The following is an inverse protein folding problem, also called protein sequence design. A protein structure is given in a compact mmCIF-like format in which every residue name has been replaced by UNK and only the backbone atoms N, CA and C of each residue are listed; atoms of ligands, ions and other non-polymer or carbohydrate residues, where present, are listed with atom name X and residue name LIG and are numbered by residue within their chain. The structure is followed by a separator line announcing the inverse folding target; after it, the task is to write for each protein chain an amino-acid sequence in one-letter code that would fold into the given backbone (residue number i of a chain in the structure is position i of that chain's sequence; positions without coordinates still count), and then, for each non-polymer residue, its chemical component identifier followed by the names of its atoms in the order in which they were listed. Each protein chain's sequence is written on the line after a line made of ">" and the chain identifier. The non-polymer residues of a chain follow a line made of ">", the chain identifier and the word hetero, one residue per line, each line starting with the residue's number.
data_IF_724148566110
#
_entry.id   IF_724148566110
#
_cell.length_a   1.000
_cell.length_b   1.000
_cell.length_c   1.000
_cell.angle_alpha   90.00
_cell.angle_beta   90.00
_cell.angle_gamma   90.00
#
_symmetry.space_group_name_H-M   'P 1'
#
loop_
_entity.id
_entity.type
_entity.pdbx_description
1 polymer ?
#
# COMPACT_ATOMS: atom_id res chain seq x y z
N UNK A 1 20.96 -21.75 2.75
CA UNK A 1 21.98 -21.44 1.25
C UNK A 1 21.35 -20.33 0.50
N UNK A 2 20.25 -19.89 0.41
CA UNK A 2 19.79 -19.16 -0.59
C UNK A 2 20.38 -17.92 0.09
N UNK A 3 19.94 -17.82 1.62
CA UNK A 3 19.88 -16.59 2.14
C UNK A 3 21.66 -16.19 2.64
N UNK A 4 22.35 -17.09 2.21
CA UNK A 4 24.25 -16.58 2.50
C UNK A 4 24.27 -15.99 1.21
N UNK A 5 24.04 -16.00 -0.03
CA UNK A 5 24.37 -15.59 -1.00
C UNK A 5 23.89 -14.74 -1.52
N UNK A 6 22.29 -14.44 -1.19
CA UNK A 6 21.57 -13.24 -1.70
C UNK A 6 21.60 -12.16 -1.42
N UNK A 7 21.41 -10.70 -2.08
CA UNK A 7 22.12 -9.56 -1.09
C UNK A 7 20.49 -8.81 -1.33
N UNK A 8 19.63 -9.25 -1.72
CA UNK A 8 18.10 -8.49 -1.95
C UNK A 8 17.86 -9.32 -0.82
N UNK A 9 17.14 -8.39 0.51
CA UNK A 9 16.13 -9.23 1.13
C UNK A 9 14.76 -9.65 0.67
N UNK A 10 14.00 -9.98 1.35
CA UNK A 10 12.49 -10.93 0.90
C UNK A 10 11.97 -10.79 1.73
N UNK A 11 10.33 -9.66 1.33
CA UNK A 11 9.31 -9.81 2.19
C UNK A 11 7.93 -10.47 1.58
N UNK A 12 7.46 -10.12 2.39
CA UNK A 12 5.96 -10.72 1.89
C UNK A 12 4.61 -9.55 1.52
N UNK A 13 3.91 -9.65 0.86
CA UNK A 13 2.52 -9.16 1.33
C UNK A 13 2.09 -9.66 1.67
N UNK A 14 1.49 -9.04 2.92
CA UNK A 14 0.58 -10.09 4.25
C UNK A 14 -0.54 -9.35 4.65
N UNK A 15 -1.74 -9.16 4.60
CA UNK A 15 -2.93 -8.18 4.84
C UNK A 15 -3.71 -8.74 6.01
N UNK A 16 -3.26 -10.32 6.94
CA UNK A 16 -3.70 -10.87 8.11
C UNK A 16 -2.23 -11.65 8.53
N UNK A 17 -2.61 -12.27 9.86
CA UNK A 17 -2.23 -12.35 10.97
C UNK A 17 -1.76 -13.78 9.80
N UNK A 18 -2.75 -14.59 9.56
CA UNK A 18 -2.63 -15.79 8.92
C UNK A 18 -1.49 -15.52 7.52
N UNK A 19 -1.70 -14.93 7.27
CA UNK A 19 -0.65 -14.73 5.83
C UNK A 19 0.82 -14.25 6.76
N UNK A 20 0.46 -13.50 7.17
CA UNK A 20 1.99 -13.24 7.94
C UNK A 20 2.52 -14.56 8.33
N UNK A 21 2.11 -15.53 9.33
CA UNK A 21 2.83 -16.47 9.96
C UNK A 21 3.18 -17.53 8.62
N UNK A 22 2.18 -17.15 7.77
CA UNK A 22 2.65 -18.14 6.17
C UNK A 22 4.25 -17.44 5.89
N UNK A 23 4.04 -15.86 5.65
CA UNK A 23 5.36 -15.47 5.06
C UNK A 23 6.45 -15.90 6.31
N UNK A 24 6.28 -15.56 7.34
CA UNK A 24 7.24 -16.14 8.38
C UNK A 24 7.67 -17.43 8.09
N UNK A 25 6.83 -18.31 8.12
CA UNK A 25 7.38 -19.38 7.90
C UNK A 25 7.74 -20.20 6.60
N UNK A 26 7.53 -19.66 6.04
CA UNK A 26 8.55 -19.39 4.12
C UNK A 26 9.87 -18.77 3.90
N UNK A 27 10.33 -17.84 5.24
CA UNK A 27 11.22 -17.54 5.31
C UNK A 27 11.71 -15.65 5.43
N UNK A 28 10.52 -15.09 4.92
CA UNK A 28 10.07 -13.62 4.83
C UNK A 28 11.16 -13.19 5.97
N UNK A 29 11.57 -11.81 5.42
CA UNK A 29 12.23 -10.90 6.48
C UNK A 29 11.74 -9.93 6.92
N UNK A 30 10.35 -9.84 6.74
CA UNK A 30 9.20 -8.89 7.38
C UNK A 30 8.20 -9.13 5.89
N UNK A 31 7.06 -7.18 6.21
CA UNK A 31 5.94 -7.66 5.53
C UNK A 31 6.61 -5.88 4.44
N UNK A 32 6.44 -6.49 3.35
CA UNK A 32 6.77 -5.44 2.01
C UNK A 32 5.51 -4.68 1.87
N UNK A 33 4.42 -5.18 2.28
CA UNK A 33 3.35 -4.76 1.67
C UNK A 33 2.02 -4.88 2.35
N UNK A 34 1.21 -3.84 3.76
CA UNK A 34 -0.23 -4.31 4.49
C UNK A 34 -0.89 -3.44 3.78
N UNK A 35 -1.67 -4.22 3.19
CA UNK A 35 -2.79 -3.09 2.80
C UNK A 35 -4.45 -2.71 3.69
N UNK A 36 -4.13 -1.48 3.71
CA UNK A 36 -5.30 -1.59 5.62
C UNK A 36 -6.48 -1.56 4.81
N UNK A 37 -7.14 -1.61 3.50
CA UNK A 37 -8.27 -1.57 2.62
C UNK A 37 -9.12 -2.79 2.94
N UNK A 38 -7.98 -4.40 3.31
CA UNK A 38 -8.59 -5.36 3.51
C UNK A 38 -9.05 -5.69 4.89
N UNK A 39 -8.65 -4.98 5.66
CA UNK A 39 -8.73 -5.00 7.01
C UNK A 39 -10.56 -4.22 7.11
N UNK A 40 -10.95 -3.65 6.30
CA UNK A 40 -12.05 -3.17 6.49
C UNK A 40 -13.30 -3.59 5.84
N UNK A 41 -13.08 -5.24 5.25
CA UNK A 41 -14.05 -6.43 5.04
C UNK A 41 -14.82 -6.96 5.91
N UNK A 42 -14.25 -7.04 7.40
CA UNK A 42 -14.79 -8.01 8.18
C UNK A 42 -16.22 -7.73 8.90
N UNK A 43 -17.12 -8.88 9.07
CA UNK A 43 -18.67 -8.66 8.98
C UNK A 43 -18.63 -7.56 10.38
N UNK A 44 -18.22 -7.11 11.47
CA UNK A 44 -18.35 -6.49 12.70
C UNK A 44 -17.73 -5.12 11.73
N UNK A 45 -17.43 -4.74 10.86
CA UNK A 45 -16.56 -3.47 10.44
C UNK A 45 -17.26 -2.74 9.84
N UNK A 46 -17.94 -3.57 8.24
CA UNK A 46 -18.04 -2.73 7.27
C UNK A 46 -19.61 -1.24 7.20
N UNK A 47 -20.22 -2.31 8.59
CA UNK A 47 -21.35 -0.59 8.77
C UNK A 47 -20.35 0.07 9.54
N UNK A 48 -19.18 0.15 10.02
CA UNK A 48 -18.84 1.28 10.61
C UNK A 48 -18.30 2.10 9.12
N UNK A 49 -17.16 1.37 8.60
CA UNK A 49 -16.92 1.86 7.59
C UNK A 49 -17.86 2.32 6.13
N UNK A 50 -19.02 1.85 6.22
CA UNK A 50 -19.81 2.83 5.03
C UNK A 50 -20.68 4.18 6.44
N UNK A 51 -21.07 3.68 7.38
CA UNK A 51 -21.41 4.90 8.23
C UNK A 51 -20.47 6.11 7.87
N UNK A 52 -18.97 5.59 7.99
CA UNK A 52 -18.02 6.98 7.93
C UNK A 52 -17.84 7.41 6.19
N UNK A 53 -18.36 6.82 5.72
CA UNK A 53 -18.04 7.01 4.08
C UNK A 53 -19.62 7.59 3.58
N UNK A 54 -20.56 7.57 4.16
CA UNK A 54 -22.28 8.46 3.63
C UNK A 54 -22.10 9.46 4.58
N UNK A 55 -21.19 9.58 5.91
CA UNK A 55 -21.50 11.15 7.00
C UNK A 55 -19.98 11.84 6.55
N UNK A 56 -19.14 11.36 5.78
CA UNK A 56 -18.04 12.24 5.05
C UNK A 56 -18.21 13.56 4.20
N UNK A 57 -18.80 14.00 3.20
CA UNK A 57 -19.06 14.56 2.59
C UNK A 57 -20.13 15.28 3.33
N UNK A 58 -20.98 15.27 4.17
CA UNK A 58 -21.46 16.21 4.56
C UNK A 58 -20.50 16.68 6.23
N UNK A 59 -19.89 15.85 7.04
CA UNK A 59 -18.89 16.08 7.84
C UNK A 59 -18.08 16.90 7.63
N UNK A 60 -17.24 17.26 6.32
CA UNK A 60 -16.49 18.03 5.43
C UNK A 60 -17.55 19.31 5.57
N UNK A 61 -18.66 19.59 5.71
CA UNK A 61 -19.29 20.82 5.78
C UNK A 61 -19.27 21.51 6.93
N UNK A 62 -19.06 20.76 7.77
CA UNK A 62 -18.96 20.89 9.33
C UNK A 62 -20.40 20.78 9.69
N UNK A 63 -21.64 19.72 9.42
CA UNK A 63 -23.10 19.72 9.73
C UNK A 63 -22.72 18.83 11.19
N UNK A 64 -23.19 19.24 11.93
CA UNK A 64 -23.44 19.11 13.65
C UNK A 64 -23.42 17.12 13.32
N UNK A 65 -24.71 17.31 13.06
CA UNK A 65 -25.28 15.43 13.62
C UNK A 65 -24.36 14.75 12.10
N UNK A 66 -24.26 14.74 11.18
CA UNK A 66 -23.22 14.29 10.46
C UNK A 66 -21.61 14.28 10.87
N UNK A 67 -20.64 14.92 11.52
CA UNK A 67 -19.67 15.17 11.58
C UNK A 67 -19.89 14.26 12.99
N UNK A 68 -20.63 14.28 13.74
CA UNK A 68 -20.43 13.34 14.99
C UNK A 68 -20.79 12.09 14.70
N UNK A 69 -21.48 11.62 13.30
CA UNK A 69 -21.54 10.05 12.78
C UNK A 69 -20.07 9.72 12.19
N UNK A 70 -19.13 10.55 11.61
CA UNK A 70 -18.27 10.50 11.15
C UNK A 70 -17.20 9.92 12.02
N UNK A 71 -17.07 10.42 13.09
CA UNK A 71 -16.15 10.93 13.73
C UNK A 71 -16.80 9.38 15.04
N UNK A 72 -17.93 9.50 15.42
CA UNK A 72 -18.02 8.11 16.50
C UNK A 72 -17.71 6.86 15.06
N UNK A 73 -17.89 6.84 13.78
CA UNK A 73 -17.32 5.66 12.82
C UNK A 73 -15.89 5.39 13.11
N UNK A 74 -15.50 6.60 12.95
CA UNK A 74 -13.30 6.78 13.32
C UNK A 74 -13.20 6.01 14.19
N UNK A 75 -14.36 6.25 15.33
CA UNK A 75 -13.86 5.94 16.84
C UNK A 75 -13.67 4.27 17.53
N UNK A 76 -14.83 3.47 16.21
CA UNK A 76 -15.09 2.61 16.43
C UNK A 76 -14.34 1.46 15.26
N UNK A 77 -13.71 1.99 14.16
CA UNK A 77 -12.80 1.50 13.67
C UNK A 77 -11.28 1.54 14.09
N UNK A 78 -10.59 2.61 15.18
CA UNK A 78 -10.00 2.22 15.69
C UNK A 78 -8.98 1.17 16.38
N UNK A 79 -10.25 1.06 17.23
CA UNK A 79 -9.63 -0.48 17.93
C UNK A 79 -9.44 -1.72 17.75
N UNK A 80 -10.51 -1.37 16.49
CA UNK A 80 -9.95 -2.78 15.75
C UNK A 80 -9.21 -2.66 14.66
N UNK A 81 -9.05 -1.86 14.48
CA UNK A 81 -7.28 -1.79 13.40
C UNK A 81 -5.94 -1.73 14.28
N UNK A 82 -6.44 -0.67 15.36
CA UNK A 82 -5.30 -1.12 16.29
C UNK A 82 -5.19 -3.02 16.34
N UNK A 83 -6.18 -3.50 16.81
CA UNK A 83 -5.98 -4.93 17.33
C UNK A 83 -5.14 -5.86 16.11
N UNK A 84 -5.52 -5.60 14.67
CA UNK A 84 -4.83 -6.13 13.63
C UNK A 84 -3.44 -5.93 13.68
N UNK A 85 -2.90 -4.73 14.03
CA UNK A 85 -1.58 -4.08 13.76
C UNK A 85 -0.98 -4.93 14.98
N UNK A 86 -1.51 -4.95 16.05
CA UNK A 86 -1.09 -5.53 17.12
C UNK A 86 -0.78 -7.28 17.31
N UNK A 87 -1.48 -8.17 16.50
CA UNK A 87 -1.61 -8.87 15.96
C UNK A 87 -0.34 -9.63 14.90
N UNK A 88 0.07 -8.58 13.74
CA UNK A 88 0.89 -8.65 12.54
C UNK A 88 2.04 -8.45 13.25
N UNK A 89 1.94 -7.38 14.31
CA UNK A 89 3.63 -6.90 14.84
C UNK A 89 4.11 -8.20 15.55
N UNK A 90 3.02 -8.87 16.40
CA UNK A 90 3.28 -10.03 17.42
C UNK A 90 3.88 -11.44 16.33
N UNK A 91 3.49 -11.36 15.14
CA UNK A 91 4.13 -12.18 14.42
C UNK A 91 5.53 -11.45 13.73
N UNK A 92 5.45 -10.50 13.96
CA UNK A 92 6.57 -10.17 13.17
C UNK A 92 7.78 -9.26 14.21
N UNK A 93 7.93 -10.19 15.09
CA UNK A 93 8.65 -9.14 16.54
C UNK A 93 9.89 -9.26 15.81
N UNK A 94 10.80 -7.69 15.97
CA UNK A 94 12.36 -7.81 15.54
C UNK A 94 12.08 -7.73 13.65
N UNK A 95 11.07 -7.71 13.07
CA UNK A 95 10.92 -7.49 11.58
C UNK A 95 10.33 -6.21 10.89
N UNK A 96 11.09 -5.40 10.24
CA UNK A 96 10.10 -4.39 9.43
C UNK A 96 8.62 -4.75 8.85
N UNK A 97 7.41 -3.85 9.31
CA UNK A 97 6.11 -3.84 8.62
C UNK A 97 5.91 -2.55 7.92
N UNK A 98 5.72 -2.76 6.36
CA UNK A 98 5.40 -1.89 5.90
C UNK A 98 3.98 -1.51 5.76
N UNK A 99 3.44 -0.54 6.05
CA UNK A 99 1.56 -0.24 6.04
C UNK A 99 1.24 0.68 5.56
N UNK A 100 0.51 0.33 4.13
CA UNK A 100 0.20 1.54 3.20
C UNK A 100 -1.60 1.90 4.31
N UNK A 101 -1.34 3.36 4.03
CA UNK A 101 -2.70 3.71 4.37
C UNK A 101 -3.97 3.89 3.16
N UNK A 102 -4.84 3.88 3.81
CA UNK A 102 -5.91 3.80 3.05
C UNK A 102 -6.33 3.81 1.51
N UNK A 103 -6.19 3.14 0.32
CA UNK A 103 -6.06 3.60 -0.74
C UNK A 103 -7.60 3.20 -1.76
N UNK A 104 -7.88 2.64 -1.53
CA UNK A 104 -8.89 2.36 -2.87
C UNK A 104 -9.70 3.81 -2.76
N UNK A 105 -10.76 4.00 -3.43
CA UNK A 105 -11.96 4.99 -3.59
C UNK A 105 -12.96 4.19 -2.46
N UNK A 106 -13.90 5.73 -1.68
CA UNK A 106 -14.23 5.30 -0.63
C UNK A 106 -16.01 4.29 -0.92
N UNK A 107 -16.09 4.54 -2.34
CA UNK A 107 -17.20 4.00 -3.09
C UNK A 107 -17.25 2.31 -3.36
N UNK A 108 -15.87 1.82 -3.51
CA UNK A 108 -15.75 0.39 -3.51
C UNK A 108 -16.58 -0.12 -2.24
N UNK A 109 -16.25 0.58 -1.16
CA UNK A 109 -16.88 -0.41 0.17
C UNK A 109 -18.04 -0.39 0.55
N UNK A 110 -19.14 0.84 -0.74
CA UNK A 110 -20.49 0.76 -0.68
C UNK A 110 -21.10 -0.21 -1.21
N UNK A 111 -22.41 -1.12 -1.08
CA UNK A 111 -23.24 -1.90 -1.63
C UNK A 111 -23.73 -1.09 -2.97
N UNK A 112 -23.14 -2.38 -3.82
CA UNK A 112 -24.18 -2.06 -5.24
C UNK A 112 -25.20 -2.68 -5.24
N UNK A 113 -26.07 -3.48 -4.38
CA UNK A 113 -26.74 -4.05 -5.20
C UNK A 113 -28.30 -3.63 -4.40
N UNK A 114 -29.38 -3.49 -4.98
CA UNK A 114 -30.30 -2.71 -3.79
C UNK A 114 -30.83 -3.59 -2.49
N UNK A 115 -30.70 -4.66 -2.46
CA UNK A 115 -31.07 -5.60 -1.29
C UNK A 115 -30.27 -4.92 -0.13
N UNK A 116 -28.70 -4.67 -0.57
CA UNK A 116 -27.78 -4.52 0.31
C UNK A 116 -27.65 -3.38 0.61
N UNK A 117 -28.37 -2.07 -0.02
CA UNK A 117 -28.26 -0.69 0.19
C UNK A 117 -29.80 -0.64 1.09
N UNK A 118 -30.80 -0.97 0.65
CA UNK A 118 -31.88 -1.06 1.83
C UNK A 118 -31.38 -1.61 3.33
N UNK A 119 -30.68 -2.84 3.39
CA UNK A 119 -29.95 -2.97 4.55
C UNK A 119 -29.43 -1.93 5.58
N UNK A 120 -28.49 -1.56 4.33
CA UNK A 120 -27.77 -0.28 4.83
C UNK A 120 -28.68 0.82 5.31
N UNK A 121 -29.86 1.48 4.69
CA UNK A 121 -30.23 2.25 5.23
C UNK A 121 -31.47 2.39 6.15
N UNK A 122 -31.63 1.18 6.13
CA UNK A 122 -32.75 0.55 8.02
C UNK A 122 -31.45 0.61 8.79
N UNK A 123 -30.15 -0.30 8.92
CA UNK A 123 -28.89 0.66 10.07
C UNK A 123 -28.66 2.09 10.26
N UNK A 124 -29.08 2.58 9.01
CA UNK A 124 -28.17 4.24 9.65
C UNK A 124 -29.14 4.95 9.77
N UNK A 125 -31.02 4.50 9.92
CA UNK A 125 -31.71 5.32 9.99
C UNK A 125 -32.66 6.67 9.15
N UNK A 126 -32.07 5.98 7.48
CA UNK A 126 -32.33 6.97 6.35
C UNK A 126 -32.89 6.64 5.49
N UNK A 127 -33.32 7.12 4.53
CA UNK A 127 -34.20 6.88 3.35
C UNK A 127 -33.20 5.36 2.37
N UNK A 128 -33.72 4.76 1.92
CA UNK A 128 -33.11 4.21 1.24
C UNK A 128 -32.60 5.07 -0.48
N UNK A 129 -33.93 6.06 -0.36
CA UNK A 129 -33.49 6.80 -1.56
C UNK A 129 -32.45 7.99 -1.61
N UNK A 130 -32.03 8.03 0.15
CA UNK A 130 -31.33 9.01 0.35
C UNK A 130 -29.39 8.21 0.36
N UNK A 131 -29.72 6.82 0.67
CA UNK A 131 -28.78 5.74 0.51
C UNK A 131 -28.19 6.15 -1.31
N UNK A 132 -29.06 5.39 -2.21
CA UNK A 132 -28.91 5.96 -3.27
C UNK A 132 -28.30 6.90 -3.88
N UNK A 133 -28.72 8.38 -3.69
CA UNK A 133 -27.93 9.71 -3.90
C UNK A 133 -26.82 9.62 -3.63
N UNK A 134 -26.88 9.09 -2.34
CA UNK A 134 -25.65 9.24 -1.62
C UNK A 134 -23.85 8.25 -2.04
N UNK A 135 -24.52 6.87 -2.81
CA UNK A 135 -23.49 6.13 -3.57
C UNK A 135 -23.54 6.02 -4.55
N UNK A 136 -24.75 7.05 -5.45
CA UNK A 136 -24.36 7.48 -7.09
C UNK A 136 -23.54 8.79 -7.00
N UNK A 137 -23.95 9.47 -5.77
CA UNK A 137 -22.95 10.70 -6.03
C UNK A 137 -21.64 10.46 -5.50
N UNK A 138 -20.97 9.65 -4.81
CA UNK A 138 -19.76 9.08 -5.04
C UNK A 138 -18.48 8.14 -5.72
N UNK A 139 -20.01 7.66 -6.66
CA UNK A 139 -19.27 6.31 -7.85
C UNK A 139 -18.59 7.01 -8.43
N UNK A 140 -17.25 7.21 -9.18
CA UNK A 140 -16.38 7.49 -9.90
C UNK A 140 -16.61 7.23 -11.30
N UNK A 141 -16.64 7.42 -12.61
CA UNK A 141 -16.02 7.41 -13.79
C UNK A 141 -14.47 6.17 -13.86
N UNK A 142 -13.56 6.88 -13.46
CA UNK A 142 -12.26 6.20 -13.32
C UNK A 142 -12.02 6.18 -11.94
N UNK A 143 -12.26 5.04 -10.95
CA UNK A 143 -12.04 4.91 -9.40
C UNK A 143 -9.72 4.61 -10.30
N UNK A 144 -9.50 4.12 -10.51
CA UNK A 144 -8.19 4.06 -10.90
C UNK A 144 -7.45 5.75 -10.73
N UNK A 145 -8.10 6.17 -11.31
CA UNK A 145 -7.52 7.83 -11.71
C UNK A 145 -8.11 9.05 -10.73
N UNK A 146 -9.72 8.73 -9.72
CA UNK A 146 -10.14 9.05 -9.14
C UNK A 146 -9.73 9.68 -7.55
N UNK A 147 -10.54 9.87 -7.07
CA UNK A 147 -10.28 9.95 -5.51
C UNK A 147 -9.90 8.90 -4.59
N UNK A 148 -9.23 9.02 -4.91
CA UNK A 148 -8.08 7.31 -3.99
C UNK A 148 -7.00 7.61 -3.41
N UNK A 149 -6.34 7.32 -2.57
CA UNK A 149 -5.12 7.24 -1.97
C UNK A 149 -4.47 8.79 -0.84
N UNK A 150 -3.83 9.31 -1.21
CA UNK A 150 -3.26 10.61 -1.09
C UNK A 150 -4.59 11.15 -1.02
N UNK A 151 -5.23 11.28 -1.80
CA UNK A 151 -6.08 12.82 -2.10
C UNK A 151 -7.16 12.48 -1.25
N UNK A 152 -7.52 11.05 -0.67
CA UNK A 152 -8.82 10.74 0.29
C UNK A 152 -7.93 11.54 1.74
N UNK A 153 -6.78 10.95 2.24
CA UNK A 153 -6.30 11.36 3.16
C UNK A 153 -5.94 12.87 3.46
N UNK A 154 -5.17 14.06 1.95
CA UNK A 154 -5.91 14.94 1.98
C UNK A 154 -7.38 15.71 2.43
N UNK A 155 -8.20 15.25 1.87
CA UNK A 155 -9.74 15.36 1.84
C UNK A 155 -10.38 15.09 3.18
N UNK A 156 -10.11 13.95 3.55
CA UNK A 156 -10.99 13.85 4.97
C UNK A 156 -9.55 12.97 5.80
N UNK A 157 -8.82 13.94 6.27
CA UNK A 157 -7.53 13.48 6.92
C UNK A 157 -8.15 12.91 8.26
N UNK A 158 -9.56 13.12 8.87
CA UNK A 158 -9.34 11.99 10.02
C UNK A 158 -9.35 11.01 9.81
N UNK A 159 -9.77 9.87 8.63
CA UNK A 159 -9.54 8.78 8.00
C UNK A 159 -8.21 8.12 8.32
N UNK A 160 -7.00 9.37 7.52
CA UNK A 160 -5.57 8.97 8.22
C UNK A 160 -4.76 8.95 9.12
N UNK A 161 -5.47 10.02 9.57
CA UNK A 161 -5.14 10.51 12.01
C UNK A 161 -5.63 8.48 12.73
N UNK A 162 -6.54 8.11 12.49
CA UNK A 162 -7.09 6.85 13.07
C UNK A 162 -6.40 5.85 12.67
N UNK A 163 -6.04 5.86 10.94
CA UNK A 163 -5.02 4.62 10.91
C UNK A 163 -3.72 4.83 11.78
N UNK A 164 -3.30 6.11 11.71
CA UNK A 164 -1.62 6.17 11.93
C UNK A 164 -1.79 6.31 13.67
N UNK A 165 -3.12 6.38 13.84
CA UNK A 165 -3.39 6.39 15.13
C UNK A 165 -3.64 5.08 15.87
N UNK A 166 -4.08 4.31 15.07
CA UNK A 166 -3.94 2.39 15.66
C UNK A 166 -2.54 1.99 15.52
N UNK A 167 -1.53 2.52 14.39
CA UNK A 167 -0.37 2.10 14.48
C UNK A 167 0.62 1.96 15.35
N UNK A 168 0.33 3.56 15.60
CA UNK A 168 1.40 4.03 16.71
C UNK A 168 1.37 3.24 18.33
N UNK A 169 -0.30 3.34 18.45
CA UNK A 169 -0.86 2.58 19.73
C UNK A 169 -0.54 1.45 19.42
N UNK A 170 -0.67 0.80 19.01
CA UNK A 170 -0.24 -1.11 18.81
C UNK A 170 1.08 -1.00 18.62
N UNK A 171 2.28 -0.15 17.91
CA UNK A 171 3.35 -0.47 18.06
C UNK A 171 4.29 -0.16 19.73
N UNK A 172 3.01 1.08 20.37
CA UNK A 172 3.41 1.36 21.62
C UNK A 172 3.05 -0.04 22.39
N UNK A 173 1.96 -0.57 22.36
CA UNK A 173 1.73 -1.91 23.10
C UNK A 173 2.12 -3.08 23.29
N UNK A 174 2.94 -3.04 21.70
CA UNK A 174 3.99 -4.45 21.69
C UNK A 174 5.14 -3.61 22.43
N UNK A 175 5.82 -2.61 22.77
CA UNK A 175 7.06 -2.66 23.08
C UNK A 175 6.80 -2.10 24.69
N UNK A 176 5.53 -1.79 24.64
CA UNK A 176 5.44 -1.75 26.96
C UNK A 176 5.35 -3.97 26.90
N UNK A 177 4.86 -4.75 25.89
CA UNK A 177 5.04 -6.10 26.15
C UNK A 177 6.79 -6.74 25.69
N UNK A 178 7.44 -5.64 25.36
CA UNK A 178 9.10 -6.04 25.71
C UNK A 178 9.24 -6.58 24.21
N UNK A 179 8.48 -6.16 22.96
CA UNK A 179 8.88 -6.87 21.95
C UNK A 179 9.37 -5.56 21.18
N UNK A 180 10.33 -5.87 19.69
CA UNK A 180 10.57 -5.13 19.34
C UNK A 180 9.56 -5.02 17.60
N UNK A 181 9.53 -3.63 17.34
CA UNK A 181 8.41 -3.25 16.33
C UNK A 181 9.38 -2.07 15.68
N UNK A 182 9.28 -2.63 13.94
CA UNK A 182 9.97 -1.54 12.86
C UNK A 182 8.55 -1.03 11.74
N UNK A 183 7.47 -0.64 12.48
CA UNK A 183 6.44 0.07 11.20
C UNK A 183 7.07 1.17 10.65
N UNK A 184 6.85 0.79 8.83
CA UNK A 184 7.34 1.26 8.01
C UNK A 184 5.91 1.98 7.49
N UNK A 185 5.11 3.55 7.96
CA UNK A 185 4.17 4.16 7.48
C UNK A 185 4.52 4.53 5.87
N UNK A 186 3.30 3.83 4.98
CA UNK A 186 3.61 4.03 3.41
C UNK A 186 2.38 5.08 2.85
N UNK A 187 2.80 6.08 2.48
CA UNK A 187 1.48 6.50 1.89
C UNK A 187 1.20 6.23 0.44
N UNK A 188 0.19 6.29 -0.12
CA UNK A 188 -0.37 5.60 -1.45
C UNK A 188 -0.14 6.83 -2.93
N UNK A 189 0.21 6.71 -3.67
CA UNK A 189 -0.44 7.48 -4.95
C UNK A 189 0.39 8.82 -4.89
N UNK A 190 1.72 9.16 -4.32
CA UNK A 190 2.23 10.50 -4.49
C UNK A 190 2.54 10.78 -5.68
N UNK A 191 1.89 11.85 -5.97
CA UNK A 191 2.24 12.93 -7.10
C UNK A 191 2.72 14.30 -7.03
N UNK A 192 2.82 14.66 -6.39
CA UNK A 192 3.90 16.05 -5.54
C UNK A 192 4.62 16.02 -4.30
N UNK A 193 5.65 16.61 -4.34
CA UNK A 193 6.63 16.96 -3.13
C UNK A 193 5.89 17.38 -1.61
N UNK A 194 4.56 18.17 -2.43
CA UNK A 194 3.72 19.12 -1.41
C UNK A 194 2.59 18.11 -0.38
N UNK A 195 1.76 17.11 -1.59
CA UNK A 195 1.41 16.22 -1.20
C UNK A 195 1.81 15.08 -0.11
N UNK A 196 3.04 14.78 -0.45
CA UNK A 196 3.92 14.01 0.97
C UNK A 196 4.03 15.11 1.78
N UNK A 197 4.27 15.86 1.69
CA UNK A 197 5.19 16.81 2.81
C UNK A 197 4.11 17.37 4.00
N UNK A 198 2.66 17.78 2.88
CA UNK A 198 1.50 17.69 3.68
C UNK A 198 0.84 16.42 4.99
N UNK A 199 0.99 14.86 4.40
CA UNK A 199 0.51 14.39 4.40
C UNK A 199 1.57 13.49 5.93
N UNK A 200 3.09 13.78 5.63
CA UNK A 200 3.88 13.25 6.38
C UNK A 200 3.64 14.36 7.54
N UNK A 201 3.60 15.22 7.33
CA UNK A 201 3.45 16.44 8.88
C UNK A 201 2.42 16.07 9.79
N UNK A 202 1.28 15.61 9.31
CA UNK A 202 0.04 14.67 10.03
C UNK A 202 1.00 13.72 10.48
N UNK A 203 0.84 12.98 9.76
CA UNK A 203 1.71 11.41 10.43
C UNK A 203 2.51 12.12 11.75
N UNK A 204 3.35 12.96 11.29
CA UNK A 204 4.52 13.11 12.54
C UNK A 204 3.27 13.42 13.82
N UNK A 205 2.61 14.22 13.57
CA UNK A 205 1.87 14.94 14.04
C UNK A 205 0.51 13.92 15.24
N UNK A 206 0.30 12.91 14.91
CA UNK A 206 -0.73 12.15 15.32
C UNK A 206 0.41 11.07 16.20
N UNK A 207 1.31 10.80 15.55
CA UNK A 207 2.66 9.90 15.93
C UNK A 207 3.00 10.68 17.65
N UNK A 208 3.66 11.88 17.15
CA UNK A 208 3.91 12.52 18.50
C UNK A 208 2.69 12.63 19.52
N UNK A 209 1.29 12.55 19.51
CA UNK A 209 0.37 12.51 20.36
C UNK A 209 0.56 11.48 20.67
N UNK A 210 0.69 10.57 20.27
CA UNK A 210 0.00 9.22 20.75
C UNK A 210 1.42 8.25 21.95
N UNK A 211 2.82 9.09 21.01
CA UNK A 211 3.45 8.57 22.17
C UNK A 211 3.58 9.06 23.35
N UNK A 212 3.08 10.87 22.93
CA UNK A 212 3.13 11.10 24.20
C UNK A 212 1.76 10.74 25.49
N UNK A 213 0.96 10.79 24.71
CA UNK A 213 -0.08 9.66 25.69
C UNK A 213 -0.04 8.93 26.01
N UNK A 214 0.97 7.97 25.36
CA UNK A 214 1.20 6.77 25.98
C UNK A 214 2.67 6.67 26.83
N UNK A 215 3.23 7.65 27.19
CA UNK A 215 4.50 7.65 27.35
C UNK A 215 5.55 6.39 27.46
N UNK A 216 5.27 5.96 25.89
CA UNK A 216 6.47 5.27 25.12
C UNK A 216 6.14 5.64 23.91
N UNK A 217 7.85 5.36 23.67
CA UNK A 217 9.01 6.16 22.53
C UNK A 217 8.74 4.59 21.79
N UNK A 218 8.94 4.86 20.87
CA UNK A 218 8.94 3.56 19.48
C UNK A 218 9.10 4.56 18.19
N UNK A 219 10.28 3.54 17.35
CA UNK A 219 10.90 4.26 16.21
C UNK A 219 9.85 3.58 14.93
N UNK A 220 9.89 4.45 14.15
CA UNK A 220 8.63 4.52 12.92
C UNK A 220 9.81 5.03 11.30
N UNK A 221 9.10 4.93 10.60
CA UNK A 221 9.82 5.45 9.47
C UNK A 221 8.26 6.26 8.64
N UNK A 222 8.11 6.82 7.11
CA UNK A 222 7.11 7.27 6.68
C UNK A 222 7.76 7.37 5.58
N UNK A 223 7.32 7.03 4.58
CA UNK A 223 7.65 6.81 3.12
C UNK A 223 6.49 6.87 1.96
N UNK A 224 7.13 6.25 0.97
CA UNK A 224 5.65 6.29 0.00
C UNK A 224 5.78 5.48 -1.15
N UNK A 225 4.90 4.86 -1.90
CA UNK A 225 4.73 4.16 -2.86
C UNK A 225 5.15 4.94 -3.92
N UNK A 226 6.21 4.50 -5.10
CA UNK A 226 6.20 5.15 -5.90
C UNK A 226 5.49 4.05 -7.39
N UNK A 227 4.23 4.65 -7.73
CA UNK A 227 3.63 3.87 -8.51
C UNK A 227 2.62 4.71 -9.83
N UNK A 228 3.13 6.36 -9.65
CA UNK A 228 2.88 7.24 -10.56
C UNK A 228 4.23 6.93 -11.47
N UNK A 229 4.34 7.87 -13.29
CA UNK A 229 5.19 7.92 -13.63
C UNK A 229 6.02 9.06 -13.59
N UNK A 230 4.47 10.21 -13.44
CA UNK A 230 5.33 11.44 -12.39
C UNK A 230 6.15 11.74 -10.91
N UNK A 231 5.52 10.43 -10.24
CA UNK A 231 6.85 10.38 -8.88
C UNK A 231 7.67 9.73 -9.13
N UNK A 232 8.24 8.92 -10.07
CA UNK A 232 9.41 8.59 -10.17
C UNK A 232 10.07 9.65 -11.19
N UNK A 233 10.01 10.88 -11.67
CA UNK A 233 10.27 11.40 -12.68
C UNK A 233 11.14 12.31 -11.35
N UNK A 234 10.39 12.79 -10.50
CA UNK A 234 10.66 13.56 -9.36
C UNK A 234 10.96 13.51 -7.95
N UNK A 235 11.31 12.55 -8.29
CA UNK A 235 11.88 11.15 -6.76
C UNK A 235 12.71 12.14 -6.12
N UNK A 236 13.89 12.72 -7.19
CA UNK A 236 14.90 13.80 -6.33
C UNK A 236 14.01 14.56 -4.94
N UNK A 237 12.53 15.41 -5.49
CA UNK A 237 11.81 16.05 -4.64
C UNK A 237 11.70 15.16 -3.56
N UNK A 238 11.07 13.94 -3.57
CA UNK A 238 10.14 13.54 -2.88
C UNK A 238 11.02 12.94 -1.99
N UNK A 239 12.39 12.29 -2.15
CA UNK A 239 13.40 11.67 -1.17
C UNK A 239 14.02 12.73 -0.45
N UNK A 240 13.72 14.37 -0.67
CA UNK A 240 14.00 15.08 0.70
C UNK A 240 13.52 14.66 1.81
N UNK A 241 12.26 14.15 1.91
CA UNK A 241 10.95 14.29 2.79
C UNK A 241 11.25 12.52 2.92
N UNK A 242 10.91 11.25 2.11
CA UNK A 242 10.66 10.18 2.19
C UNK A 242 11.67 9.00 2.58
N UNK A 243 11.75 8.76 4.16
CA UNK A 243 12.72 7.48 3.86
C UNK A 243 12.92 6.30 3.69
N UNK A 244 12.12 5.87 2.66
CA UNK A 244 11.92 4.81 2.22
C UNK A 244 10.97 5.28 0.92
N UNK A 245 11.52 4.16 -0.19
CA UNK A 245 10.72 3.92 -1.37
C UNK A 245 10.23 2.77 -1.40
N UNK A 246 8.47 2.16 -1.84
CA UNK A 246 8.19 1.18 -2.81
C UNK A 246 8.00 1.33 -3.77
N UNK A 247 8.00 0.66 -4.75
CA UNK A 247 6.95 0.67 -6.12
C UNK A 247 6.17 -0.15 -6.37
N UNK A 248 5.12 0.38 -6.57
CA UNK A 248 3.92 -0.26 -6.58
C UNK A 248 3.85 -0.52 -8.35
N UNK A 249 4.21 -1.78 -8.98
CA UNK A 249 4.30 -1.83 -10.32
C UNK A 249 3.05 -2.04 -10.87
N UNK A 250 2.07 -2.19 -10.15
CA UNK A 250 0.61 -2.69 -10.66
C UNK A 250 0.20 -1.58 -11.64
N UNK A 251 0.17 -0.53 -10.39
CA UNK A 251 -0.54 0.46 -10.80
C UNK A 251 0.92 1.79 -11.41
N UNK A 252 1.51 1.64 -11.60
CA UNK A 252 2.69 1.89 -12.39
C UNK A 252 2.62 1.22 -13.98
N UNK A 253 2.76 0.04 -13.95
CA UNK A 253 2.69 -0.43 -15.42
C UNK A 253 1.09 -0.17 -15.80
N UNK A 254 -0.11 -0.23 -15.56
CA UNK A 254 -1.39 0.90 -16.22
C UNK A 254 -0.97 2.25 -16.30
N UNK A 255 -0.35 2.82 -15.12
CA UNK A 255 -0.16 4.61 -15.76
C UNK A 255 0.30 4.47 -17.15
N UNK A 256 1.88 4.04 -17.08
CA UNK A 256 2.55 4.05 -18.07
C UNK A 256 2.12 3.40 -19.83
N UNK A 257 1.49 1.96 -19.42
CA UNK A 257 0.97 1.77 -20.73
C UNK A 257 -0.71 2.22 -21.00
N UNK A 258 -1.23 2.95 -20.21
CA UNK A 258 -2.43 3.71 -20.12
C UNK A 258 -3.86 2.15 -20.24
N UNK A 259 -3.57 1.37 -19.76
CA UNK A 259 -4.41 0.26 -19.46
C UNK A 259 -4.88 0.49 -17.91
N UNK A 260 -6.29 -0.17 -18.05
CA UNK A 260 -6.85 -0.60 -16.54
C UNK A 260 -6.34 -2.15 -16.93
N UNK A 261 -6.08 -2.62 -15.69
CA UNK A 261 -5.95 -3.63 -15.25
C UNK A 261 -6.96 -4.51 -15.16
N UNK A 262 -7.97 -4.20 -14.96
CA UNK A 262 -9.49 -4.68 -14.56
C UNK A 262 -10.02 -5.12 -16.27
N UNK A 263 -9.87 -4.33 -17.35
CA UNK A 263 -10.48 -4.13 -18.39
C UNK A 263 -9.31 -4.76 -19.43
N UNK A 264 -7.77 -5.26 -19.76
CA UNK A 264 -7.09 -5.95 -20.10
C UNK A 264 -7.32 -7.03 -21.13
N UNK A 265 -8.09 -8.00 -19.79
CA UNK A 265 -8.79 -9.36 -20.47
C UNK A 265 -9.46 -9.42 -21.74
N UNK A 266 -10.01 -7.94 -21.98
CA UNK A 266 -10.78 -7.80 -23.24
C UNK A 266 -10.13 -7.38 -25.06
N UNK A 267 -8.65 -7.38 -24.55
CA UNK A 267 -7.77 -7.33 -25.40
C UNK A 267 -6.23 -7.99 -25.54
N UNK A 268 -5.48 -7.76 -24.77
CA UNK A 268 -3.98 -8.40 -23.97
C UNK A 268 -3.99 -9.81 -24.72
N UNK A 269 -5.34 -10.60 -24.29
CA UNK A 269 -4.78 -12.20 -25.25
C UNK A 269 -5.00 -12.10 -26.27
N UNK A 270 -5.34 -11.35 -27.17
CA UNK A 270 -5.13 -10.74 -28.61
C UNK A 270 -3.51 -10.11 -29.17
N UNK A 271 -3.22 -9.26 -27.77
CA UNK A 271 -1.71 -9.16 -28.19
C UNK A 271 -1.09 -10.14 -28.06
N UNK A 272 -0.73 -10.95 -27.21
CA UNK A 272 -0.48 -11.99 -26.85
C UNK A 272 -0.21 -13.35 -28.25
N UNK A 273 -1.12 -13.26 -28.86
CA UNK A 273 -1.73 -14.18 -29.88
C UNK A 273 -0.26 -13.19 -31.38
N UNK A 274 -0.93 -11.99 -31.37
CA UNK A 274 0.17 -11.16 -32.52
C UNK A 274 1.35 -11.29 -31.96
N UNK A 275 1.92 -11.39 -31.00
CA UNK A 275 2.89 -11.33 -30.79
C UNK A 275 4.02 -9.66 -30.68
N UNK A 276 2.59 -8.94 -30.17
CA UNK A 276 2.73 -7.62 -30.25
C UNK A 276 3.00 -7.54 -28.81
N UNK A 277 3.33 -8.63 -27.56
CA UNK A 277 3.64 -8.58 -26.07
C UNK A 277 4.06 -10.13 -26.22
N UNK A 278 4.98 -10.20 -26.00
CA UNK A 278 5.70 -11.12 -25.62
C UNK A 278 5.63 -11.81 -24.60
N UNK A 279 5.09 -10.92 -23.44
CA UNK A 279 4.30 -11.56 -22.04
C UNK A 279 3.13 -10.71 -22.13
N UNK A 280 2.72 -10.73 -21.05
CA UNK A 280 1.37 -9.96 -20.08
C UNK A 280 2.17 -9.05 -19.25
N UNK A 281 2.44 -7.91 -19.21
CA UNK A 281 3.26 -6.46 -18.84
C UNK A 281 2.43 -6.43 -17.20
N UNK A 282 1.23 -7.08 -16.88
CA UNK A 282 0.63 -7.04 -15.42
C UNK A 282 1.51 -9.04 -14.73
N UNK A 283 1.69 -9.48 -15.29
CA UNK A 283 2.98 -10.79 -14.87
C UNK A 283 3.80 -10.69 -14.75
N UNK A 284 4.66 -9.90 -15.73
CA UNK A 284 6.25 -10.21 -15.75
C UNK A 284 6.29 -8.15 -16.47
N UNK A 285 7.18 -7.73 -15.84
CA UNK A 285 7.71 -6.64 -15.31
C UNK A 285 8.43 -6.00 -16.77
N UNK A 286 7.51 -4.65 -17.54
CA UNK A 286 7.88 -4.52 -18.83
C UNK A 286 9.45 -3.40 -18.45
N UNK A 287 10.59 -4.00 -18.72
CA UNK A 287 11.58 -3.46 -18.63
C UNK A 287 11.84 -2.20 -19.57
N UNK A 288 11.29 -1.92 -20.73
CA UNK A 288 11.79 -1.05 -21.60
C UNK A 288 10.93 0.05 -21.08
N UNK A 289 9.93 -0.10 -20.60
CA UNK A 289 9.17 1.26 -19.84
C UNK A 289 8.92 1.39 -18.57
N UNK A 290 8.16 0.51 -18.27
CA UNK A 290 8.06 0.95 -16.79
C UNK A 290 9.32 0.37 -15.43
N UNK A 291 10.22 -0.63 -16.19
CA UNK A 291 11.36 -0.50 -15.73
C UNK A 291 12.34 0.65 -15.48
N UNK A 292 12.58 1.58 -16.68
CA UNK A 292 12.73 2.48 -16.90
C UNK A 292 12.77 3.80 -15.68
N UNK A 293 11.43 3.78 -15.74
CA UNK A 293 10.85 4.69 -14.71
C UNK A 293 11.06 4.19 -13.51
N UNK A 294 11.40 2.66 -12.68
CA UNK A 294 12.07 2.71 -11.86
C UNK A 294 13.22 2.92 -11.60
N UNK A 295 14.19 2.60 -12.68
CA UNK A 295 15.62 3.16 -12.27
C UNK A 295 15.96 4.48 -12.36
N UNK A 296 15.26 5.01 -12.78
CA UNK A 296 14.92 6.43 -13.02
C UNK A 296 14.54 7.25 -11.38
N UNK A 297 13.17 6.62 -10.87
CA UNK A 297 12.96 6.64 -9.91
C UNK A 297 14.16 6.45 -8.43
N UNK A 298 14.83 5.40 -8.68
CA UNK A 298 16.11 4.83 -7.64
C UNK A 298 17.28 5.96 -7.67
N UNK A 299 17.35 6.17 -9.10
CA UNK A 299 18.80 7.20 -9.76
C UNK A 299 18.75 8.66 -8.51
N UNK A 300 17.14 9.14 -9.64
CA UNK A 300 17.06 10.11 -8.77
C UNK A 300 16.96 10.30 -7.10
N UNK A 301 15.98 9.68 -6.73
CA UNK A 301 15.96 9.38 -5.28
C UNK A 301 17.32 9.42 -4.51
N UNK A 302 18.00 8.36 -4.95
CA UNK A 302 19.54 8.23 -4.17
C UNK A 302 20.20 9.28 -4.87
N UNK A 303 20.03 10.23 -5.79
CA UNK A 303 20.63 11.44 -5.74
C UNK A 303 20.57 12.62 -4.92
N UNK A 304 19.25 12.72 -4.26
CA UNK A 304 19.12 13.40 -2.77
C UNK A 304 19.51 12.49 -1.45
N UNK A 305 18.72 11.11 -1.78
CA UNK A 305 19.33 10.68 -0.29
C UNK A 305 19.91 9.22 -0.60
N UNK A 306 21.12 9.33 -0.60
CA UNK A 306 22.19 7.97 -1.22
C UNK A 306 21.86 6.88 0.04
N UNK A 307 21.16 6.17 1.26
CA UNK A 307 20.92 5.51 1.69
C UNK A 307 19.37 5.72 1.94
N UNK A 308 19.01 5.76 0.80
CA UNK A 308 17.23 5.88 0.47
C UNK A 308 17.15 4.30 0.25
N UNK A 309 16.07 3.53 1.02
CA UNK A 309 15.68 2.50 1.06
C UNK A 309 14.35 2.12 0.19
N UNK A 310 14.86 0.99 -0.89
CA UNK A 310 13.70 0.76 -1.86
C UNK A 310 13.70 -0.47 -2.12
N UNK A 311 12.51 -1.15 -2.42
CA UNK A 311 11.82 -2.05 -2.82
C UNK A 311 10.92 -2.14 -3.82
N UNK A 312 9.89 -3.32 -3.99
CA UNK A 312 9.09 -3.19 -5.10
C UNK A 312 8.05 -4.03 -3.82
N UNK A 313 6.81 -3.82 -4.55
CA UNK A 313 5.41 -4.46 -3.95
C UNK A 313 4.53 -5.01 -4.81
N UNK A 314 4.51 -4.69 -6.08
CA UNK A 314 3.79 -4.93 -7.17
C UNK A 314 3.88 -6.92 -7.38
N UNK A 315 3.01 -6.82 -7.91
CA UNK A 315 3.03 -8.57 -8.27
C UNK A 315 4.14 -9.10 -8.97
N UNK A 316 4.78 -8.01 -9.61
CA UNK A 316 6.17 -8.45 -10.50
C UNK A 316 7.43 -8.79 -9.27
N UNK A 317 7.08 -9.04 -8.24
CA UNK A 317 7.79 -8.93 -6.82
C UNK A 317 8.23 -10.06 -6.92
N UNK A 318 7.88 -11.28 -7.29
CA UNK A 318 7.55 -12.64 -7.10
C UNK A 318 8.36 -13.63 -8.31
N UNK A 319 8.61 -12.53 -9.59
CA UNK A 319 9.16 -13.21 -10.58
C UNK A 319 10.60 -13.01 -10.51
N UNK A 320 10.87 -14.30 -11.37
CA UNK A 320 12.56 -14.25 -11.12
C UNK A 320 13.42 -13.37 -11.81
N UNK A 321 12.63 -13.05 -13.61
CA UNK A 321 13.16 -12.44 -13.99
C UNK A 321 13.37 -10.71 -13.76
N UNK A 322 12.05 -10.60 -12.68
CA UNK A 322 12.19 -8.89 -11.95
C UNK A 322 13.07 -9.17 -10.72
N UNK A 323 12.88 -10.01 -10.19
CA UNK A 323 13.61 -9.99 -9.05
C UNK A 323 15.61 -9.74 -9.08
N UNK A 324 15.75 -10.82 -10.42
CA UNK A 324 16.99 -10.60 -11.08
C UNK A 324 17.41 -8.68 -11.82
N UNK A 325 16.06 -8.05 -11.84
CA UNK A 325 16.50 -7.15 -12.31
C UNK A 325 16.33 -5.76 -11.05
N UNK A 326 15.74 -6.08 -10.27
CA UNK A 326 15.82 -5.70 -9.08
C UNK A 326 17.12 -5.63 -8.13
N UNK A 327 17.69 -7.03 -8.74
CA UNK A 327 19.41 -6.74 -7.88
C UNK A 327 19.87 -6.19 -8.84
N UNK A 328 19.87 -6.65 -10.41
CA UNK A 328 20.84 -5.25 -11.39
C UNK A 328 20.67 -3.91 -11.01
N UNK A 329 19.93 -3.12 -10.63
CA UNK A 329 19.72 -1.91 -10.68
C UNK A 329 19.88 -1.88 -8.90
N UNK A 330 19.90 -2.30 -8.04
CA UNK A 330 20.33 -2.10 -6.69
C UNK A 330 19.39 -1.67 -5.98
N UNK A 331 18.05 -2.65 -6.16
CA UNK A 331 17.29 -2.70 -4.63
C UNK A 331 17.69 -3.57 -3.48
N UNK A 332 17.00 -2.97 -2.50
CA UNK A 332 16.94 -2.95 -0.93
C UNK A 332 16.38 -4.82 -0.49
N UNK A 333 14.87 -4.90 -1.80
CA UNK A 333 14.19 -5.79 -1.04
C UNK A 333 13.27 -5.74 -2.57
N UNK A 334 12.69 -6.80 -2.28
CA UNK A 334 11.34 -7.45 -3.08
C UNK A 334 10.34 -8.09 -2.05
N UNK A 335 9.01 -7.66 -2.07
CA UNK A 335 7.98 -8.29 -1.92
C UNK A 335 7.03 -8.77 -2.60
N UNK A 336 6.46 -9.93 -1.93
CA UNK A 336 5.34 -11.10 -3.10
C UNK A 336 4.82 -11.62 -1.95
N UNK A 337 3.53 -12.35 -2.84
CA UNK A 337 3.09 -13.05 -2.10
C UNK A 337 3.37 -14.42 -0.94
N UNK A 338 2.93 -14.94 0.06
CA UNK A 338 3.72 -15.75 0.77
C UNK A 338 4.03 -16.71 0.33
N UNK A 339 3.32 -17.82 -0.44
CA UNK A 339 4.06 -18.74 -1.52
C UNK A 339 5.24 -18.54 -2.34
N UNK A 340 5.40 -16.91 -2.81
CA UNK A 340 6.14 -16.77 -3.71
C UNK A 340 7.53 -16.72 -2.73
N UNK A 341 7.64 -16.68 -1.75
CA UNK A 341 8.63 -16.53 -0.52
C UNK A 341 9.37 -17.00 -0.76
N UNK A 342 9.93 -18.23 -0.71
CA UNK A 342 10.82 -19.39 -1.51
C UNK A 342 11.54 -19.18 -2.77
N UNK A 343 10.73 -19.01 -3.41
CA UNK A 343 11.20 -18.71 -4.89
C UNK A 343 11.46 -17.51 -5.50
N UNK A 344 11.59 -16.64 -4.38
CA UNK A 344 12.23 -14.97 -4.61
C UNK A 344 13.29 -15.55 -3.71
N UNK A 345 13.42 -15.90 -2.72
CA UNK A 345 14.90 -16.31 -2.06
C UNK A 345 16.05 -16.94 -3.22
N UNK A 346 15.45 -18.01 -3.60
CA UNK A 346 16.07 -18.82 -4.81
C UNK A 346 16.69 -17.88 -6.19
N UNK A 347 15.45 -17.07 -6.41
CA UNK A 347 15.96 -16.04 -7.37
C UNK A 347 16.61 -14.78 -7.21
N UNK A 348 16.70 -14.52 -5.90
CA UNK A 348 17.59 -13.38 -5.71
C UNK A 348 18.89 -13.94 -4.96
N UNK A 349 19.47 -15.20 -5.04
CA UNK A 349 20.43 -15.77 -4.59
C UNK A 349 21.11 -16.22 -6.06
N UNK A 350 20.60 -16.80 -6.83
CA UNK A 350 20.79 -16.83 -8.75
C UNK A 350 21.15 -15.87 -9.34
N UNK A 351 20.34 -14.77 -9.08
CA UNK A 351 20.94 -13.25 -9.74
C UNK A 351 22.12 -12.65 -9.11
N UNK A 352 22.94 -13.03 -8.06
CA UNK A 352 24.09 -12.84 -7.49
C UNK A 352 24.68 -13.72 -8.04
N UNK A 353 24.87 -15.27 -8.66
CA UNK A 353 25.80 -15.90 -9.28
C UNK A 353 25.67 -15.47 -10.60
N UNK A 354 24.59 -14.82 -11.21
CA UNK A 354 25.01 -14.46 -12.60
C UNK A 354 24.33 -15.47 -13.49
N UNK A 355 23.47 -16.82 -12.45
CA UNK A 355 22.65 -17.88 -13.28
C UNK A 355 21.24 -17.74 -13.46
N UNK A 356 20.34 -16.21 -13.07
CA UNK A 356 19.21 -15.77 -13.84
C UNK A 356 20.02 -14.21 -14.23
N UNK A 357 19.90 -13.86 -15.45
CA UNK A 357 20.13 -12.12 -16.40
C UNK A 357 18.76 -11.69 -16.73
N UNK A 358 18.79 -10.44 -15.97
CA UNK A 358 17.69 -9.81 -16.70
C UNK A 358 17.94 -9.22 -18.17
N UNK A 359 16.61 -8.99 -18.93
CA UNK A 359 16.92 -8.46 -20.20
C UNK A 359 17.20 -7.41 -20.16
N UNK A 360 17.93 -6.18 -19.42
CA UNK A 360 19.10 -4.96 -19.79
C UNK A 360 20.25 -5.81 -19.99
N UNK A 361 20.48 -6.99 -19.58
CA UNK A 361 21.62 -7.09 -19.36
C UNK A 361 22.14 -7.53 -21.33
N UNK A 362 21.47 -8.22 -21.66
CA UNK A 362 21.04 -8.31 -23.32
C UNK A 362 21.49 -7.26 -24.15
N UNK A 363 22.85 -7.01 -24.13
CA UNK A 363 23.58 -5.35 -25.00
C UNK A 363 23.70 -6.10 -26.16
N UNK A 364 23.10 -5.31 -26.72
CA UNK A 364 23.24 -5.49 -28.60
C UNK A 364 24.20 -5.29 -29.08
#
# INVERSE_FOLDING_TARGET
>A
WADEIRKLGVRANADTVTDAKKALALGAEGIGLCRTEHMFFGENRIDSVRQMILSAPDAKKRLKEPLALYLSALKKLLPMQRHDFEQIFTVMDGLPVTIRLLDPPLHEFLPQEDYNQKEMAKQMKISLKEVQEKVATLHETNPMLGHRGCRLGITYPEIYDMQVQAIIEAACNMKENEMEVYPEIMLPIISTEEEFVLLKKRVYAVAEKVMKEKEVRVGYKVGTMIELPRAALIADKIAKHAEFFSFGTNDLTQMTFGFSREDVGSFVPEYLEKVIFEKDPFQVLDFEGVGRLVEIGIKEGRSTRPELKVGICGEHGGNPQTIAYCHDIGMNYVSCSPFRVPIARLAAAQAVLGQTTSPSRVTV
#
